data_IF_955124104087
#
_entry.id   IF_955124104087
#
_cell.length_a   1.000
_cell.length_b   1.000
_cell.length_c   1.000
_cell.angle_alpha   90.00
_cell.angle_beta   90.00
_cell.angle_gamma   90.00
#
_symmetry.space_group_name_H-M   'P 1'
#
loop_
_entity.id
_entity.type
_entity.pdbx_description
1 polymer ?
#
# COMPACT_ATOMS: atom_id res chain seq x y z
N UNK A 1 9.08 -41.25 -3.01
CA UNK A 1 7.85 -40.68 -2.12
C UNK A 1 8.41 -39.32 -2.06
N UNK A 2 7.35 -38.32 -1.84
CA UNK A 2 7.35 -37.04 -1.67
C UNK A 2 7.55 -36.97 -0.36
N UNK A 3 8.54 -35.76 0.23
CA UNK A 3 8.60 -35.62 1.45
C UNK A 3 7.82 -35.29 2.37
N UNK A 4 6.76 -35.73 3.10
CA UNK A 4 5.67 -34.95 3.38
C UNK A 4 6.22 -34.50 5.17
N UNK A 5 5.71 -33.50 5.07
CA UNK A 5 5.93 -32.91 6.91
C UNK A 5 4.40 -32.82 7.38
N UNK A 6 4.30 -33.02 8.63
CA UNK A 6 2.67 -32.64 9.13
C UNK A 6 3.10 -31.13 9.92
N UNK A 7 2.05 -30.23 9.78
CA UNK A 7 1.86 -29.45 9.96
C UNK A 7 0.82 -28.93 10.80
N UNK A 8 0.60 -28.49 12.18
CA UNK A 8 -0.36 -28.59 12.67
C UNK A 8 -1.34 -26.95 12.17
N UNK A 9 -2.52 -27.07 12.39
CA UNK A 9 -3.35 -26.02 11.98
C UNK A 9 -4.53 -25.96 13.08
N UNK A 10 -5.06 -24.94 13.04
CA UNK A 10 -6.39 -24.65 13.84
C UNK A 10 -7.79 -25.46 12.99
N UNK A 11 -8.78 -26.32 13.80
CA UNK A 11 -10.01 -26.81 13.62
C UNK A 11 -10.84 -26.05 12.24
N UNK A 12 -10.84 -24.36 13.02
CA UNK A 12 -11.75 -23.76 12.57
C UNK A 12 -10.90 -23.08 10.64
N UNK A 13 -9.37 -22.82 10.70
CA UNK A 13 -8.57 -23.08 9.20
C UNK A 13 -8.82 -24.70 8.67
N UNK A 14 -8.98 -25.55 9.51
CA UNK A 14 -9.27 -26.87 8.23
C UNK A 14 -10.43 -26.95 7.49
N UNK A 15 -11.38 -26.35 8.81
CA UNK A 15 -13.02 -26.06 7.73
C UNK A 15 -13.13 -25.25 6.66
N UNK A 16 -12.79 -24.00 7.01
CA UNK A 16 -12.11 -23.16 5.67
C UNK A 16 -11.16 -23.77 4.44
N UNK A 17 -10.23 -24.49 4.73
CA UNK A 17 -9.75 -24.89 3.50
C UNK A 17 -10.32 -25.80 3.23
N UNK A 18 -11.46 -26.89 3.73
CA UNK A 18 -12.65 -27.98 3.19
C UNK A 18 -13.53 -27.34 2.34
N UNK A 19 -14.09 -26.02 2.90
CA UNK A 19 -14.84 -25.30 2.28
C UNK A 19 -14.39 -24.85 0.25
N UNK A 20 -13.14 -24.73 0.36
CA UNK A 20 -12.16 -24.30 -0.68
C UNK A 20 -11.76 -25.36 -1.64
N UNK A 21 -11.87 -26.81 -1.16
CA UNK A 21 -11.84 -27.44 -2.04
C UNK A 21 -12.68 -27.60 -3.61
N UNK A 22 -12.40 -27.52 -4.57
CA UNK A 22 -12.79 -27.79 -5.94
C UNK A 22 -13.72 -28.79 -6.11
N UNK A 23 -13.02 -30.22 -5.53
CA UNK A 23 -13.54 -31.55 -5.98
C UNK A 23 -13.59 -32.28 -4.13
N UNK A 24 -13.89 -32.80 -3.81
CA UNK A 24 -13.99 -34.08 -2.48
C UNK A 24 -12.58 -34.89 -2.71
N UNK A 25 -11.95 -35.11 -3.70
CA UNK A 25 -10.88 -35.66 -3.88
C UNK A 25 -9.46 -35.12 -3.85
N UNK A 26 -9.67 -33.76 -4.05
CA UNK A 26 -8.45 -32.49 -4.34
C UNK A 26 -8.15 -32.91 -2.69
N UNK A 27 -6.32 -32.91 -3.11
CA UNK A 27 -5.33 -33.44 -1.54
C UNK A 27 -5.42 -31.57 -0.72
N UNK A 28 -5.19 -31.66 0.27
CA UNK A 28 -4.89 -30.49 1.26
C UNK A 28 -3.24 -29.98 0.30
N UNK A 29 -2.34 -30.86 -0.38
CA UNK A 29 -1.20 -30.14 -1.03
C UNK A 29 -1.56 -29.51 -2.33
N UNK A 30 -2.49 -30.02 -2.98
CA UNK A 30 -3.06 -29.15 -4.32
C UNK A 30 -3.58 -28.05 -3.50
N UNK A 31 -4.44 -28.22 -2.75
CA UNK A 31 -5.64 -26.97 -2.56
C UNK A 31 -4.49 -25.88 -1.68
N UNK A 32 -3.22 -26.05 -1.43
CA UNK A 32 -2.94 -24.88 -0.74
C UNK A 32 -1.62 -24.65 -1.92
N UNK A 33 -1.20 -25.38 -2.91
CA UNK A 33 -0.25 -25.25 -4.05
C UNK A 33 -0.95 -24.20 -4.81
N UNK A 34 -2.64 -24.34 -5.15
CA UNK A 34 -3.47 -23.81 -5.49
C UNK A 34 -3.49 -22.44 -4.99
N UNK A 35 -3.92 -22.10 -4.06
CA UNK A 35 -4.06 -21.03 -2.92
C UNK A 35 -2.77 -20.11 -3.15
N UNK A 36 -1.59 -20.84 -3.39
CA UNK A 36 -0.21 -19.84 -2.74
C UNK A 36 -0.26 -19.46 -4.67
N UNK A 37 -0.40 -20.34 -5.80
CA UNK A 37 -0.40 -20.35 -7.14
C UNK A 37 -1.36 -18.60 -7.18
N UNK A 38 -2.33 -18.82 -6.93
CA UNK A 38 -3.66 -17.91 -6.96
C UNK A 38 -2.99 -16.78 -6.28
N UNK A 39 -2.64 -17.11 -4.75
CA UNK A 39 -1.96 -15.58 -3.79
C UNK A 39 -0.59 -15.07 -4.75
N UNK A 40 0.02 -15.70 -5.52
CA UNK A 40 1.54 -15.44 -6.74
C UNK A 40 0.92 -14.53 -7.97
N UNK A 41 -0.11 -15.18 -8.41
CA UNK A 41 -0.73 -14.93 -9.36
C UNK A 41 -1.62 -13.15 -9.50
N UNK A 42 -2.05 -13.17 -8.17
CA UNK A 42 -2.51 -11.73 -8.43
C UNK A 42 -2.01 -11.17 -8.40
N UNK A 43 -2.09 -9.99 -9.47
CA UNK A 43 -0.95 -9.03 -9.96
C UNK A 43 -1.08 -7.83 -8.32
N UNK A 44 0.32 -7.32 -8.04
CA UNK A 44 -0.25 -6.10 -6.94
C UNK A 44 -1.46 -5.06 -7.55
N UNK A 45 -1.88 -4.72 -7.19
CA UNK A 45 -3.35 -3.26 -6.84
C UNK A 45 -2.39 -2.22 -8.27
N UNK A 46 -2.90 -1.95 -8.95
CA UNK A 46 -1.76 -0.55 -9.57
C UNK A 46 -2.23 0.72 -9.29
N UNK A 47 -3.44 0.36 -8.17
CA UNK A 47 -3.94 1.72 -7.88
C UNK A 47 -4.12 1.34 -6.41
N UNK A 48 -3.68 2.59 -5.10
CA UNK A 48 -3.82 2.59 -4.30
C UNK A 48 -4.46 3.43 -3.38
N UNK A 49 -5.26 4.07 -2.80
CA UNK A 49 -5.96 4.86 -2.36
C UNK A 49 -5.56 5.03 -0.81
N UNK A 50 -4.32 5.89 -0.63
CA UNK A 50 -3.86 6.38 0.63
C UNK A 50 -4.59 7.60 1.66
N UNK A 51 -5.33 7.24 2.81
CA UNK A 51 -6.58 7.44 2.97
C UNK A 51 -5.66 7.86 4.06
N UNK A 52 -5.32 7.60 4.98
CA UNK A 52 -4.72 8.24 6.26
C UNK A 52 -2.93 8.84 5.92
N UNK A 53 -2.66 9.92 7.03
CA UNK A 53 -1.17 10.33 6.65
C UNK A 53 -0.88 10.81 8.27
N UNK A 54 0.49 10.81 8.03
CA UNK A 54 1.46 11.24 9.22
C UNK A 54 1.48 12.51 9.25
N UNK A 55 1.30 13.76 10.12
CA UNK A 55 1.18 14.95 9.80
C UNK A 55 1.58 16.09 11.34
N UNK A 56 2.29 16.32 12.14
CA UNK A 56 2.69 16.76 13.00
C UNK A 56 2.60 15.76 14.12
N UNK A 57 2.96 14.66 13.67
CA UNK A 57 3.32 13.62 14.77
C UNK A 57 1.91 12.55 14.86
N UNK A 58 0.97 13.67 14.43
CA UNK A 58 -0.58 12.90 14.26
C UNK A 58 -0.84 11.83 13.03
N UNK A 59 -1.48 11.04 13.20
CA UNK A 59 -2.47 10.05 12.30
C UNK A 59 -3.84 10.58 11.95
N UNK A 60 -3.62 11.70 10.31
CA UNK A 60 -4.81 12.32 10.21
C UNK A 60 -6.00 11.77 8.70
N UNK A 61 -6.99 11.30 8.76
CA UNK A 61 -7.34 11.05 7.52
C UNK A 61 -7.91 12.14 6.26
N UNK A 62 -7.47 11.88 5.63
CA UNK A 62 -7.52 13.20 4.15
C UNK A 62 -9.42 13.06 3.81
N UNK A 63 -9.35 14.29 3.89
CA UNK A 63 -10.56 14.11 2.83
C UNK A 63 -10.86 13.67 1.42
N UNK A 64 -10.03 13.50 0.85
CA UNK A 64 -9.87 12.85 0.11
C UNK A 64 -8.72 11.98 -0.64
N UNK A 65 -9.03 10.53 -0.52
CA UNK A 65 -8.08 9.79 -0.92
C UNK A 65 -6.79 9.87 -1.79
N UNK A 66 -5.52 9.85 -1.30
CA UNK A 66 -4.36 9.91 -2.89
C UNK A 66 -4.38 8.84 -3.43
N UNK A 67 -4.70 8.97 -4.04
CA UNK A 67 -4.15 8.08 -5.52
C UNK A 67 -3.04 7.38 -5.91
N UNK A 68 -2.39 6.23 -5.27
CA UNK A 68 -1.05 6.06 -5.49
C UNK A 68 -0.73 5.13 -6.80
N UNK A 69 0.17 5.36 -7.69
CA UNK A 69 -0.16 4.03 -8.62
C UNK A 69 1.19 3.33 -8.28
N UNK A 70 1.10 1.75 -8.42
CA UNK A 70 1.91 0.64 -7.80
C UNK A 70 2.25 0.14 -9.59
N UNK A 71 3.67 0.54 -9.61
CA UNK A 71 4.10 -0.32 -10.10
C UNK A 71 5.42 -1.69 -9.89
N UNK A 72 5.32 -2.90 -10.82
CA UNK A 72 6.66 -3.40 -10.13
C UNK A 72 7.76 -3.85 -11.28
N UNK A 73 8.82 -3.30 -11.18
CA UNK A 73 9.89 -3.35 -12.02
C UNK A 73 11.33 -4.04 -10.99
N UNK A 74 11.85 -5.22 -11.70
CA UNK A 74 13.02 -5.44 -11.19
C UNK A 74 12.95 -6.48 -9.88
N UNK A 75 11.35 -6.91 -9.70
CA UNK A 75 10.98 -7.69 -8.51
C UNK A 75 10.74 -6.55 -6.98
N UNK A 76 10.83 -5.09 -7.28
CA UNK A 76 10.69 -3.87 -6.18
C UNK A 76 8.83 -3.67 -6.69
N UNK A 77 8.92 -3.12 -6.20
CA UNK A 77 7.45 -2.48 -5.91
C UNK A 77 7.89 -0.42 -5.84
N UNK A 78 7.02 0.16 -6.75
CA UNK A 78 7.48 1.46 -7.34
C UNK A 78 6.13 2.23 -6.86
N UNK A 79 5.70 3.09 -5.46
CA UNK A 79 4.72 3.47 -5.24
C UNK A 79 5.03 5.08 -5.60
N UNK A 80 4.07 5.43 -6.65
CA UNK A 80 3.94 7.10 -6.57
C UNK A 80 2.64 7.97 -7.08
N UNK A 81 2.70 9.44 -6.74
CA UNK A 81 2.04 10.16 -7.24
C UNK A 81 2.85 11.38 -7.51
N UNK A 82 2.71 11.78 -8.98
CA UNK A 82 3.77 12.60 -9.42
C UNK A 82 3.25 13.98 -8.96
N UNK A 83 1.37 14.30 -9.03
CA UNK A 83 1.16 15.37 -9.05
C UNK A 83 1.31 16.14 -7.25
N UNK A 84 1.92 15.02 -6.18
CA UNK A 84 2.21 15.07 -4.83
C UNK A 84 3.23 14.83 -4.66
N UNK A 85 4.20 14.95 -5.52
CA UNK A 85 5.37 14.25 -5.20
C UNK A 85 5.92 13.48 -4.48
N UNK A 86 5.25 12.45 -4.42
CA UNK A 86 5.70 10.86 -3.88
C UNK A 86 6.29 10.05 -4.70
N UNK A 87 7.10 9.15 -4.27
CA UNK A 87 7.90 8.07 -5.06
C UNK A 87 8.05 7.01 -3.88
N UNK A 88 8.16 5.86 -3.65
CA UNK A 88 8.92 4.77 -2.61
C UNK A 88 9.01 3.60 -3.70
N UNK A 89 10.07 2.96 -3.44
CA UNK A 89 10.91 2.23 -4.60
C UNK A 89 11.34 1.33 -3.16
N UNK A 90 10.59 -0.18 -3.50
CA UNK A 90 10.61 -1.03 -2.34
C UNK A 90 10.51 -2.95 -2.40
N UNK A 91 11.06 -3.40 -1.40
CA UNK A 91 11.33 -4.70 -2.09
C UNK A 91 9.60 -5.46 -1.92
N UNK A 92 8.43 -5.07 -1.11
CA UNK A 92 7.22 -5.11 -1.03
C UNK A 92 6.38 -4.14 -0.71
N UNK A 93 5.09 -4.35 -1.14
CA UNK A 93 4.47 -3.18 -0.79
C UNK A 93 3.71 -2.65 0.68
N UNK A 94 4.05 -3.14 1.68
CA UNK A 94 4.21 -2.72 3.04
C UNK A 94 5.60 -1.85 3.18
N UNK A 95 6.31 -2.63 2.82
CA UNK A 95 7.50 -1.17 2.84
C UNK A 95 7.35 -0.13 1.88
N UNK A 96 7.07 -0.05 0.95
CA UNK A 96 6.32 1.08 -0.24
C UNK A 96 5.62 1.53 0.40
N UNK A 97 4.64 1.20 1.42
CA UNK A 97 3.52 1.92 1.56
C UNK A 97 3.91 3.18 2.73
N UNK A 98 5.22 2.29 4.10
CA UNK A 98 5.52 2.89 5.03
C UNK A 98 6.81 4.28 4.62
N UNK A 99 7.24 4.17 3.58
CA UNK A 99 8.10 4.65 2.88
C UNK A 99 7.36 6.05 2.18
N UNK A 100 6.62 5.96 1.38
CA UNK A 100 5.59 6.98 0.61
C UNK A 100 4.84 7.79 1.52
N UNK A 101 4.09 7.21 2.53
CA UNK A 101 3.76 7.98 4.04
C UNK A 101 4.92 8.87 4.68
N UNK A 102 5.93 8.16 4.55
CA UNK A 102 6.82 9.08 5.74
C UNK A 102 7.68 10.13 4.34
N UNK A 103 6.98 10.33 3.24
CA UNK A 103 7.91 11.61 1.98
C UNK A 103 6.54 12.18 2.36
N UNK A 104 5.25 11.95 2.59
CA UNK A 104 4.30 12.73 2.57
C UNK A 104 4.53 13.57 3.46
N UNK A 105 4.78 13.15 5.05
CA UNK A 105 5.36 13.69 5.79
C UNK A 105 6.61 14.72 5.89
N UNK A 106 7.48 14.33 5.28
CA UNK A 106 8.54 15.43 4.95
C UNK A 106 8.41 16.09 3.94
N UNK A 107 7.32 16.01 3.33
CA UNK A 107 6.81 17.56 2.04
C UNK A 107 5.95 18.06 2.80
N UNK A 108 5.51 17.82 3.78
CA UNK A 108 4.54 18.47 4.97
C UNK A 108 5.16 19.31 5.71
N UNK A 109 6.35 18.89 6.20
CA UNK A 109 7.30 19.37 7.27
C UNK A 109 7.89 20.61 5.75
N UNK A 110 8.48 20.45 5.35
CA UNK A 110 9.28 21.27 3.94
C UNK A 110 8.12 22.39 3.49
N UNK A 111 6.74 21.98 3.02
CA UNK A 111 6.27 23.29 2.28
C UNK A 111 4.85 23.28 3.47
N UNK A 112 4.53 23.04 4.44
CA UNK A 112 3.27 23.49 4.97
C UNK A 112 3.87 24.51 6.47
N UNK A 113 4.65 23.37 7.33
CA UNK A 113 5.31 23.41 8.67
C UNK A 113 5.92 24.66 8.68
N UNK A 114 6.34 25.52 7.23
CA UNK A 114 8.04 26.17 7.13
C UNK A 114 7.04 27.87 6.69
N UNK A 115 7.73 28.38 6.88
CA UNK A 115 7.30 29.60 6.42
C UNK A 115 7.21 30.20 5.22
N UNK A 116 6.04 30.70 4.75
CA UNK A 116 5.30 31.11 3.60
C UNK A 116 6.62 31.93 2.96
N UNK A 117 7.37 33.06 3.84
CA UNK A 117 7.84 34.06 2.73
C UNK A 117 9.30 33.68 2.31
N UNK A 118 9.72 32.51 2.61
CA UNK A 118 10.88 31.82 1.98
C UNK A 118 10.28 30.63 1.08
N UNK A 119 9.47 30.32 0.06
CA UNK A 119 8.52 29.58 -0.34
C UNK A 119 8.56 30.36 -2.25
N UNK A 120 9.03 29.31 -3.07
CA UNK A 120 8.82 29.77 -4.05
C UNK A 120 7.46 30.30 -4.76
N UNK A 121 6.89 30.69 -5.66
CA UNK A 121 5.89 31.02 -6.28
C UNK A 121 5.26 29.31 -6.50
N UNK A 122 6.26 28.17 -7.01
CA UNK A 122 5.71 26.70 -7.15
C UNK A 122 5.69 26.02 -5.84
N UNK A 123 6.60 26.13 -4.65
CA UNK A 123 6.35 25.92 -3.63
C UNK A 123 5.09 26.25 -3.16
N UNK A 124 4.56 27.40 -3.04
CA UNK A 124 3.33 28.34 -2.74
C UNK A 124 2.26 27.14 -3.45
N UNK A 125 2.28 27.22 -4.68
CA UNK A 125 1.10 26.15 -5.40
C UNK A 125 1.34 24.70 -4.98
N UNK A 126 1.75 24.54 -4.45
CA UNK A 126 2.13 22.90 -3.79
C UNK A 126 1.87 22.79 -2.44
N UNK A 127 2.27 23.96 -1.43
CA UNK A 127 1.54 23.73 -0.28
C UNK A 127 0.25 24.26 0.03
N UNK A 128 -0.61 24.72 -1.23
CA UNK A 128 -2.13 24.95 -1.50
C UNK A 128 -2.28 23.74 -1.37
N UNK A 129 -2.18 22.60 -2.26
CA UNK A 129 -2.36 21.52 -3.33
C UNK A 129 -2.36 20.79 -1.73
N UNK A 130 -1.20 20.39 -0.86
CA UNK A 130 -0.99 19.72 0.38
C UNK A 130 -2.59 20.16 1.37
N UNK A 131 -2.45 21.48 1.51
CA UNK A 131 -3.28 21.80 2.39
C UNK A 131 -5.04 21.46 1.79
N UNK A 132 -5.09 21.34 0.88
CA UNK A 132 -6.78 21.12 0.30
C UNK A 132 -7.27 19.59 0.60
N UNK A 133 -6.35 18.87 0.52
CA UNK A 133 -6.04 16.95 1.12
C UNK A 133 -7.25 17.05 2.29
N UNK A 134 -7.11 17.89 2.81
CA UNK A 134 -7.69 17.71 4.38
C UNK A 134 -9.01 18.88 4.63
N UNK A 135 -9.57 19.47 3.55
CA UNK A 135 -10.30 20.39 3.63
C UNK A 135 -11.76 19.59 2.07
N UNK A 136 -11.61 19.30 1.40
CA UNK A 136 -12.47 18.74 -0.02
C UNK A 136 -12.43 19.90 -1.00
N UNK A 137 -12.36 20.21 -1.98
CA UNK A 137 -12.53 20.52 -3.03
C UNK A 137 -14.29 21.55 -2.73
N UNK A 138 -13.42 22.89 -2.38
CA UNK A 138 -14.71 23.85 -1.72
C UNK A 138 -15.47 24.86 -3.20
#
# INVERSE_FOLDING_TARGET
MPDTSSIKISTELKYRLNSLKVHPRETYNDLIGRLVSHARESRPPTHIPLIYVRVGGEIRELAEPIELCVEVEDGEYILYNHALRLLAVAPDLREGLMEVTAEFETNWKDFVERDESGLTGGALQFRRKLLSLFHGES
#
